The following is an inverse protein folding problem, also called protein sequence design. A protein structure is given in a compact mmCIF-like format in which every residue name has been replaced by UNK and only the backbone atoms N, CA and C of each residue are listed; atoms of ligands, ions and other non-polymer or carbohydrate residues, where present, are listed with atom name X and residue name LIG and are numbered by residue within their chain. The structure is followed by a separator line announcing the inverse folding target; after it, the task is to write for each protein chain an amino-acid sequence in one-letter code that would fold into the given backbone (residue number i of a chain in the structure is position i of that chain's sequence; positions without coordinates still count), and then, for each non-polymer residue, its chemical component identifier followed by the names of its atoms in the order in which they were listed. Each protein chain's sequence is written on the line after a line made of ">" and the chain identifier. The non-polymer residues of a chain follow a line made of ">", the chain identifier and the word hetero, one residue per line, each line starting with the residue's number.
data_IF_152975005471
#
_entry.id   IF_152975005471
#
_cell.length_a   1.000
_cell.length_b   1.000
_cell.length_c   1.000
_cell.angle_alpha   90.00
_cell.angle_beta   90.00
_cell.angle_gamma   90.00
#
_symmetry.space_group_name_H-M   'P 1'
#
loop_
_entity.id
_entity.type
_entity.pdbx_description
1 polymer ?
#
# COMPACT_ATOMS: atom_id res chain seq x y z
N UNK A 1 8.03 -1.91 -5.60
CA UNK A 1 6.83 -1.70 -6.52
C UNK A 1 6.26 -3.02 -6.65
N UNK A 2 6.82 -3.96 -7.35
CA UNK A 2 6.34 -5.44 -8.17
C UNK A 2 5.68 -6.29 -6.82
N UNK A 3 5.99 -6.03 -5.77
CA UNK A 3 5.51 -6.91 -4.58
C UNK A 3 4.58 -5.74 -3.97
N UNK A 4 3.98 -4.99 -4.44
CA UNK A 4 2.75 -4.27 -4.06
C UNK A 4 1.42 -4.44 -5.15
N UNK A 5 1.69 -4.84 -6.14
CA UNK A 5 0.93 -5.15 -7.36
C UNK A 5 0.44 -6.59 -6.80
N UNK A 6 0.34 -7.25 -5.95
CA UNK A 6 -0.05 -8.83 -5.82
C UNK A 6 -1.48 -8.25 -4.83
N UNK A 7 -1.44 -7.41 -3.88
CA UNK A 7 -2.90 -7.26 -3.57
C UNK A 7 -3.90 -6.70 -4.09
N UNK A 8 -3.79 -6.09 -5.07
CA UNK A 8 -4.54 -5.41 -5.88
C UNK A 8 -4.96 -6.40 -6.99
N UNK A 9 -4.40 -6.95 -7.69
CA UNK A 9 -4.95 -8.22 -8.75
C UNK A 9 -5.06 -9.42 -7.85
N UNK A 10 -4.61 -9.94 -6.63
CA UNK A 10 -4.96 -11.15 -5.62
C UNK A 10 -6.49 -10.21 -5.34
N UNK A 11 -6.68 -9.48 -5.02
CA UNK A 11 -8.52 -8.74 -4.03
C UNK A 11 -9.15 -9.05 -5.83
N UNK A 12 -8.82 -8.77 -6.87
CA UNK A 12 -9.78 -8.68 -8.14
C UNK A 12 -9.74 -9.99 -8.51
N UNK A 13 -8.78 -11.05 -8.66
CA UNK A 13 -9.13 -12.58 -8.72
C UNK A 13 -9.48 -13.23 -7.62
N UNK A 14 -10.05 -12.79 -6.31
CA UNK A 14 -10.41 -13.07 -5.14
C UNK A 14 -12.21 -13.55 -5.96
N UNK A 15 -12.66 -11.81 -6.41
CA UNK A 15 -13.90 -11.35 -6.93
C UNK A 15 -14.31 -12.36 -7.90
N UNK A 16 -13.39 -12.55 -8.62
CA UNK A 16 -13.86 -12.93 -10.05
C UNK A 16 -13.27 -14.56 -10.13
N UNK A 17 -12.57 -15.10 -9.25
CA UNK A 17 -12.66 -16.71 -9.17
C UNK A 17 -13.72 -17.14 -8.14
N UNK A 18 -14.10 -16.58 -6.57
CA UNK A 18 -15.55 -16.93 -5.87
C UNK A 18 -16.48 -17.01 -6.35
N UNK A 19 -16.47 -16.00 -7.43
CA UNK A 19 -18.07 -15.73 -7.90
C UNK A 19 -18.37 -16.66 -9.11
N UNK A 20 -17.41 -17.25 -9.97
CA UNK A 20 -17.17 -17.82 -10.98
C UNK A 20 -17.72 -19.50 -10.25
N UNK A 21 -16.52 -19.90 -9.24
CA UNK A 21 -16.55 -20.72 -8.55
C UNK A 21 -17.97 -21.37 -7.95
N UNK A 22 -18.54 -20.55 -7.70
CA UNK A 22 -19.82 -20.41 -6.41
C UNK A 22 -20.68 -20.94 -7.57
N UNK A 23 -20.84 -19.87 -8.82
CA UNK A 23 -21.67 -20.12 -9.57
C UNK A 23 -21.90 -21.46 -10.51
N UNK A 24 -20.37 -22.02 -10.51
CA UNK A 24 -20.26 -22.94 -11.19
C UNK A 24 -20.72 -24.59 -10.60
N UNK A 25 -20.57 -24.77 -9.23
CA UNK A 25 -20.56 -25.57 -8.05
C UNK A 25 -21.79 -25.14 -7.73
N UNK A 26 -22.96 -24.69 -7.64
CA UNK A 26 -24.13 -24.19 -6.95
C UNK A 26 -24.07 -24.15 -5.29
N UNK A 27 -22.68 -23.51 -4.70
CA UNK A 27 -21.85 -23.63 -3.65
C UNK A 27 -21.09 -22.71 -3.15
N UNK A 28 -21.46 -21.77 -2.40
CA UNK A 28 -20.45 -20.63 -1.96
C UNK A 28 -19.11 -20.99 -1.00
N UNK A 29 -19.28 -22.13 -0.82
CA UNK A 29 -18.21 -23.03 -0.20
C UNK A 29 -17.32 -23.76 -0.94
N UNK A 30 -17.69 -23.62 -2.01
CA UNK A 30 -16.18 -23.96 -3.12
C UNK A 30 -15.43 -22.79 -3.44
N UNK A 31 -16.28 -21.98 -3.16
CA UNK A 31 -15.31 -20.13 -3.42
C UNK A 31 -14.77 -19.79 -2.44
N UNK A 32 -14.76 -20.53 -1.22
CA UNK A 32 -13.47 -20.16 -0.47
C UNK A 32 -12.83 -21.19 -0.42
N UNK A 33 -13.04 -22.47 0.02
CA UNK A 33 -12.21 -23.63 -0.34
C UNK A 33 -10.99 -23.65 -1.61
N UNK A 34 -11.14 -22.73 -2.49
CA UNK A 34 -10.27 -23.29 -3.63
C UNK A 34 -8.99 -22.21 -3.09
N UNK A 35 -9.46 -21.10 -2.23
CA UNK A 35 -7.65 -20.08 -1.82
C UNK A 35 -7.15 -20.55 -1.03
N UNK A 36 -7.28 -21.63 -0.13
CA UNK A 36 -6.16 -22.67 0.85
C UNK A 36 -5.77 -23.32 -0.28
N UNK A 37 -5.56 -23.86 -1.39
CA UNK A 37 -5.32 -24.73 -2.06
C UNK A 37 -4.10 -24.28 -2.43
N UNK A 38 -4.32 -22.69 -3.01
CA UNK A 38 -3.44 -22.04 -3.62
C UNK A 38 -2.74 -21.37 -2.43
N UNK A 39 -3.20 -21.37 -1.36
CA UNK A 39 -2.22 -21.06 0.07
C UNK A 39 -1.17 -22.13 -0.04
N UNK A 40 -1.51 -23.21 0.10
CA UNK A 40 -0.53 -24.56 0.75
C UNK A 40 0.37 -24.68 -0.34
N UNK A 41 -0.17 -24.52 -1.90
CA UNK A 41 1.17 -24.82 -2.79
C UNK A 41 2.47 -23.80 -2.50
N UNK A 42 2.02 -22.46 -2.47
CA UNK A 42 2.89 -21.17 -2.02
C UNK A 42 3.78 -21.44 -0.35
N UNK A 43 2.68 -21.86 0.11
CA UNK A 43 3.75 -22.20 1.61
C UNK A 43 4.46 -23.22 1.25
N UNK A 44 4.91 -24.21 0.17
CA UNK A 44 5.69 -25.36 0.40
C UNK A 44 6.63 -25.00 -0.85
N UNK A 45 6.73 -24.16 -1.45
CA UNK A 45 7.27 -22.95 -2.27
C UNK A 45 7.99 -22.54 -1.76
N UNK A 46 7.58 -21.39 -0.74
CA UNK A 46 8.41 -20.59 0.15
C UNK A 46 9.38 -21.12 1.19
N UNK A 47 9.13 -22.43 1.13
CA UNK A 47 9.53 -23.31 2.64
C UNK A 47 11.10 -24.42 1.64
N UNK A 48 10.74 -24.24 0.52
CA UNK A 48 12.02 -24.99 -0.32
C UNK A 48 12.58 -23.91 -1.23
N UNK A 49 12.43 -22.50 -1.48
CA UNK A 49 12.81 -21.52 -2.70
C UNK A 49 13.68 -20.22 -1.85
N UNK A 50 12.98 -20.44 -0.34
CA UNK A 50 13.32 -19.15 0.26
C UNK A 50 14.15 -19.25 1.36
N UNK A 51 15.12 -18.81 1.49
CA UNK A 51 15.99 -18.00 2.31
C UNK A 51 16.45 -17.30 3.08
N UNK A 52 15.90 -17.40 4.60
CA UNK A 52 15.33 -16.16 5.40
C UNK A 52 17.15 -15.16 5.35
N UNK A 53 16.76 -14.16 5.23
CA UNK A 53 18.30 -13.41 5.35
C UNK A 53 17.97 -12.70 6.64
N UNK A 54 19.62 -12.17 7.52
CA UNK A 54 19.56 -11.82 8.24
C UNK A 54 19.17 -10.22 8.20
N UNK A 55 18.67 -9.56 8.80
CA UNK A 55 17.70 -8.40 9.13
C UNK A 55 18.53 -7.50 8.94
N UNK A 56 18.75 -6.55 7.93
CA UNK A 56 19.31 -4.88 7.95
C UNK A 56 21.12 -5.73 7.23
N UNK A 57 21.37 -6.74 6.49
CA UNK A 57 22.51 -7.33 5.89
C UNK A 57 22.59 -6.51 4.68
N UNK A 58 21.45 -6.19 4.05
CA UNK A 58 22.15 -5.08 2.88
C UNK A 58 21.38 -3.99 2.85
N UNK A 59 21.89 -3.36 4.49
CA UNK A 59 22.02 -2.13 4.07
C UNK A 59 23.22 -1.09 4.89
N UNK A 60 24.34 -1.96 4.71
CA UNK A 60 25.66 -1.47 5.32
C UNK A 60 25.53 -0.84 6.89
N UNK A 61 24.24 -1.03 7.59
CA UNK A 61 24.23 -0.28 8.65
C UNK A 61 24.44 -1.15 9.85
N UNK A 62 25.49 -0.16 10.61
CA UNK A 62 25.88 -0.88 12.24
C UNK A 62 24.92 -1.34 12.70
N UNK A 63 24.50 -2.69 12.66
CA UNK A 63 24.08 -3.15 13.68
C UNK A 63 24.32 -2.88 15.64
N UNK A 64 23.50 -1.37 16.06
CA UNK A 64 23.69 -2.06 17.78
C UNK A 64 22.95 -3.19 18.28
N UNK A 65 23.72 -4.05 18.53
CA UNK A 65 23.07 -5.40 18.93
C UNK A 65 22.29 -5.15 20.05
N UNK A 66 21.27 -4.05 20.14
CA UNK A 66 19.97 -4.47 21.35
C UNK A 66 19.01 -5.38 21.10
N UNK A 67 18.90 -6.12 22.22
CA UNK A 67 18.05 -6.93 21.74
C UNK A 67 16.59 -6.05 21.43
N UNK A 68 15.92 -7.05 20.70
CA UNK A 68 14.24 -6.57 20.30
C UNK A 68 13.21 -6.39 21.30
N UNK A 69 13.03 -5.45 21.13
CA UNK A 69 11.94 -5.26 22.60
C UNK A 69 11.14 -4.29 21.80
N UNK A 70 9.32 -5.28 21.51
CA UNK A 70 8.55 -4.44 20.76
C UNK A 70 7.76 -3.21 21.64
N UNK A 71 8.09 -3.11 23.46
CA UNK A 71 7.38 -2.17 23.57
C UNK A 71 8.66 -0.82 23.37
N UNK A 72 10.00 -1.28 23.32
CA UNK A 72 10.71 0.01 23.23
C UNK A 72 10.34 0.25 21.31
N UNK A 73 10.14 -0.58 20.54
CA UNK A 73 10.23 -0.24 19.35
C UNK A 73 8.49 0.53 19.18
N UNK A 74 7.49 -0.02 19.72
CA UNK A 74 6.18 0.78 19.37
C UNK A 74 6.50 2.22 20.38
N UNK A 75 7.17 2.52 21.35
CA UNK A 75 7.71 4.10 21.57
C UNK A 75 8.40 5.07 20.70
N UNK A 76 9.26 4.19 20.07
CA UNK A 76 10.15 4.76 19.53
C UNK A 76 9.20 5.12 17.95
N UNK A 77 8.52 4.19 17.61
CA UNK A 77 7.48 4.31 16.20
C UNK A 77 6.21 5.70 16.36
N UNK A 78 6.22 5.68 18.01
CA UNK A 78 4.85 7.19 18.57
C UNK A 78 5.70 8.10 18.82
N UNK A 79 7.13 7.79 18.36
CA UNK A 79 7.67 9.49 18.57
C UNK A 79 7.53 10.02 17.24
N UNK A 80 7.58 9.30 16.57
CA UNK A 80 7.91 9.67 14.97
C UNK A 80 6.45 10.39 14.63
N UNK A 81 6.53 11.73 14.17
CA UNK A 81 5.17 12.07 13.74
C UNK A 81 4.80 11.83 12.91
N UNK A 82 5.84 11.70 11.57
CA UNK A 82 4.95 11.38 10.18
C UNK A 82 4.63 9.80 10.25
N UNK A 83 5.29 8.85 11.54
CA UNK A 83 4.17 7.80 11.38
C UNK A 83 3.11 7.27 11.82
N UNK A 84 2.67 8.40 12.78
CA UNK A 84 1.42 8.51 13.32
C UNK A 84 0.71 8.81 12.91
N UNK A 85 0.85 9.93 12.21
CA UNK A 85 0.28 10.66 10.73
C UNK A 85 0.08 9.86 9.83
N UNK A 86 0.54 9.44 9.04
CA UNK A 86 0.53 8.36 8.02
C UNK A 86 -0.36 7.34 8.92
N UNK A 87 0.09 6.80 9.58
CA UNK A 87 -0.71 5.41 10.24
C UNK A 87 -2.61 6.09 10.70
N UNK A 88 -2.64 6.96 10.86
CA UNK A 88 -4.28 7.70 11.21
C UNK A 88 -4.53 7.43 9.62
N UNK A 89 -4.07 8.50 8.68
CA UNK A 89 -4.36 8.15 7.44
C UNK A 89 -4.71 7.23 6.94
N UNK A 90 -3.56 6.14 7.28
CA UNK A 90 -4.18 4.59 6.80
C UNK A 90 -5.20 4.26 7.02
N UNK A 91 -5.63 4.47 8.04
CA UNK A 91 -6.75 3.96 9.04
C UNK A 91 -8.25 4.46 8.62
N UNK A 92 -8.23 5.89 8.44
CA UNK A 92 -8.92 6.42 7.16
C UNK A 92 -9.44 5.77 5.79
N UNK A 93 -8.01 5.48 4.92
CA UNK A 93 -7.86 5.42 3.73
C UNK A 93 -8.60 3.78 3.66
N UNK A 94 -7.88 2.66 4.46
CA UNK A 94 -8.35 1.02 4.46
C UNK A 94 -10.16 1.34 5.20
N UNK A 95 -10.35 2.24 5.57
CA UNK A 95 -12.15 2.49 5.95
C UNK A 95 -12.88 2.76 4.85
N UNK A 96 -12.07 3.54 3.94
CA UNK A 96 -12.91 3.52 2.77
C UNK A 96 -12.61 3.13 1.88
N UNK A 97 -11.89 2.10 1.58
CA UNK A 97 -11.30 1.10 0.49
C UNK A 97 -12.11 -0.29 0.97
N UNK A 98 -12.13 -0.40 2.27
CA UNK A 98 -12.48 -1.71 2.79
C UNK A 98 -14.61 -1.91 2.46
N UNK A 99 -14.91 -0.49 3.08
CA UNK A 99 -16.20 -0.53 2.58
C UNK A 99 -16.71 -0.65 1.46
N UNK A 100 -15.86 -0.05 0.32
CA UNK A 100 -15.83 0.08 -1.08
C UNK A 100 -15.86 -1.57 -1.63
N UNK A 101 -14.98 -2.21 -1.15
CA UNK A 101 -14.52 -3.61 -1.56
C UNK A 101 -15.87 -4.66 -1.36
N UNK A 102 -16.34 -4.03 -0.20
CA UNK A 102 -17.59 -5.28 0.73
C UNK A 102 -18.71 -4.37 0.08
N UNK A 103 -18.87 -3.60 0.09
CA UNK A 103 -20.80 -2.89 -0.25
C UNK A 103 -20.73 -2.91 -1.51
N UNK A 104 -19.84 -2.00 -2.17
CA UNK A 104 -20.06 -2.15 -3.67
C UNK A 104 -21.12 -3.23 -4.69
N UNK A 105 -20.23 -4.04 -4.61
CA UNK A 105 -21.31 -5.31 -5.50
C UNK A 105 -22.62 -5.10 -5.22
N UNK A 106 -22.61 -5.71 -4.41
CA UNK A 106 -24.43 -5.48 -3.12
C UNK A 106 -24.99 -3.75 -3.85
N UNK A 107 -23.97 -2.96 -3.58
CA UNK A 107 -24.59 -1.37 -3.89
C UNK A 107 -25.28 -1.56 -5.08
N UNK A 108 -24.70 -1.62 -6.39
CA UNK A 108 -24.82 -1.87 -7.81
C UNK A 108 -25.93 -2.52 -8.20
N UNK A 109 -25.61 -4.07 -7.42
CA UNK A 109 -26.99 -4.76 -7.31
C UNK A 109 -28.30 -3.30 -7.02
N UNK A 110 -28.45 -3.27 -5.56
CA UNK A 110 -29.54 -2.37 -5.57
C UNK A 110 -30.15 -1.37 -6.44
N UNK A 111 -29.01 -0.77 -7.02
CA UNK A 111 -28.87 0.09 -7.94
C UNK A 111 -29.84 -0.20 -9.14
N UNK A 112 -28.93 -1.49 -9.90
CA UNK A 112 -29.81 -2.29 -10.67
C UNK A 112 -31.66 -2.79 -10.76
N UNK A 113 -32.00 -2.99 -9.53
CA UNK A 113 -32.77 -3.14 -9.06
C UNK A 113 -34.19 -1.99 -8.81
N UNK A 114 -33.21 -1.01 -8.67
CA UNK A 114 -34.22 0.29 -8.64
C UNK A 114 -34.58 0.79 -10.20
N UNK A 115 -33.29 0.78 -11.05
CA UNK A 115 -33.58 1.29 -12.38
C UNK A 115 -34.22 0.51 -12.84
N UNK A 116 -34.12 -1.07 -13.26
CA UNK A 116 -35.28 -1.61 -14.00
C UNK A 116 -36.20 -2.11 -12.96
N UNK A 117 -36.27 -1.41 -12.12
CA UNK A 117 -38.26 -1.91 -11.16
C UNK A 117 -38.11 -3.18 -10.53
N UNK A 118 -37.06 -3.68 -10.42
CA UNK A 118 -37.39 -5.55 -10.21
C UNK A 118 -37.08 -5.59 -8.38
N UNK A 119 -37.65 -6.24 -7.98
CA UNK A 119 -37.64 -6.59 -6.50
C UNK A 119 -36.59 -7.08 -5.79
N UNK A 120 -36.35 -8.48 -6.55
CA UNK A 120 -34.64 -8.49 -6.56
C UNK A 120 -34.28 -8.84 -7.49
N UNK A 121 -32.83 -8.88 -7.78
CA UNK A 121 -31.58 -8.59 -8.99
C UNK A 121 -31.38 -10.17 -9.21
N UNK A 122 -31.31 -10.86 -10.28
CA UNK A 122 -30.74 -12.04 -10.67
C UNK A 122 -29.69 -12.11 -10.34
N UNK A 123 -29.30 -13.66 -9.97
CA UNK A 123 -27.90 -14.39 -9.53
C UNK A 123 -27.26 -14.05 -10.85
N UNK A 124 -27.65 -13.96 -11.33
CA UNK A 124 -26.92 -13.76 -13.21
C UNK A 124 -26.05 -12.47 -12.96
N UNK A 125 -26.76 -11.35 -12.93
CA UNK A 125 -26.71 -10.34 -12.83
C UNK A 125 -25.55 -9.79 -11.94
N UNK A 126 -26.26 -10.14 -10.82
CA UNK A 126 -24.94 -10.27 -9.60
C UNK A 126 -23.78 -10.79 -9.46
N UNK A 127 -23.38 -12.10 -10.20
CA UNK A 127 -22.48 -12.68 -10.74
C UNK A 127 -21.50 -12.26 -11.61
N UNK A 128 -22.37 -11.06 -12.81
CA UNK A 128 -21.79 -10.63 -13.44
C UNK A 128 -21.58 -8.97 -13.15
N UNK A 129 -21.78 -8.35 -12.56
CA UNK A 129 -21.73 -7.49 -11.30
C UNK A 129 -20.18 -7.65 -10.50
N UNK A 130 -20.45 -8.66 -9.72
CA UNK A 130 -19.06 -9.51 -9.24
C UNK A 130 -17.97 -9.12 -10.07
N UNK A 131 -17.70 -10.18 -11.03
CA UNK A 131 -16.82 -10.17 -12.26
C UNK A 131 -16.49 -8.53 -12.60
N UNK A 132 -17.02 -7.92 -13.19
CA UNK A 132 -16.61 -6.29 -13.73
C UNK A 132 -15.95 -5.76 -12.66
N UNK A 133 -16.62 -5.90 -11.65
CA UNK A 133 -15.68 -5.18 -10.31
C UNK A 133 -14.53 -5.94 -9.83
N UNK A 134 -14.50 -7.08 -9.76
CA UNK A 134 -13.35 -7.98 -9.61
C UNK A 134 -12.50 -7.67 -10.77
N UNK A 135 -12.73 -7.05 -12.20
CA UNK A 135 -11.78 -6.48 -13.26
C UNK A 135 -11.36 -5.19 -12.97
N UNK A 136 -12.02 -4.47 -12.69
CA UNK A 136 -12.24 -2.70 -11.88
C UNK A 136 -11.47 -2.77 -11.06
N UNK A 137 -11.18 -3.78 -9.72
CA UNK A 137 -10.29 -3.82 -9.31
C UNK A 137 -8.71 -4.20 -9.01
N UNK A 138 -8.47 -5.18 -10.33
CA UNK A 138 -7.58 -5.62 -10.49
C UNK A 138 -6.72 -4.51 -11.55
N UNK A 139 -7.44 -3.86 -12.58
CA UNK A 139 -6.75 -3.13 -13.07
C UNK A 139 -6.80 -1.37 -12.80
N UNK A 140 -7.61 -1.25 -11.75
CA UNK A 140 -7.37 0.02 -11.26
C UNK A 140 -6.33 0.33 -10.41
N UNK A 141 -6.22 -1.38 -9.66
CA UNK A 141 -5.20 -1.40 -8.37
C UNK A 141 -4.10 -1.47 -9.04
N UNK A 142 -4.09 -2.18 -10.48
CA UNK A 142 -2.34 -2.57 -10.77
C UNK A 142 -2.20 -1.27 -11.75
N UNK A 143 -2.84 -0.34 -12.42
CA UNK A 143 -2.76 0.90 -12.66
C UNK A 143 -2.41 2.04 -11.35
N UNK A 144 -3.11 2.11 -10.50
CA UNK A 144 -2.89 3.08 -9.35
C UNK A 144 -1.44 3.11 -8.46
N UNK A 145 -1.11 1.44 -8.46
CA UNK A 145 0.02 1.45 -7.78
C UNK A 145 1.25 1.74 -8.62
N UNK A 146 0.98 1.32 -10.06
CA UNK A 146 2.29 1.58 -11.10
C UNK A 146 2.34 3.55 -11.50
N UNK A 147 1.14 3.81 -11.33
CA UNK A 147 0.85 5.59 -11.77
C UNK A 147 1.32 5.94 -10.46
N UNK A 148 1.16 5.62 -9.36
CA UNK A 148 1.72 6.10 -7.62
C UNK A 148 2.99 6.56 -7.57
N UNK A 149 3.85 5.15 -8.10
CA UNK A 149 4.93 4.93 -7.63
C UNK A 149 6.01 5.87 -8.55
N UNK A 150 5.84 5.96 -10.14
CA UNK A 150 6.09 6.70 -11.47
C UNK A 150 5.95 8.24 -10.76
N UNK A 151 4.56 8.03 -10.27
CA UNK A 151 4.51 9.82 -9.86
C UNK A 151 5.27 10.61 -8.95
N UNK A 152 5.69 9.61 -8.01
CA UNK A 152 5.96 9.65 -6.53
C UNK A 152 8.02 9.99 -7.22
N UNK A 153 8.03 9.30 -7.95
CA UNK A 153 9.32 9.53 -8.26
C UNK A 153 9.85 10.52 -8.73
N UNK A 154 9.05 10.58 -10.16
CA UNK A 154 9.17 11.94 -11.03
C UNK A 154 8.81 12.87 -10.47
N UNK A 155 7.80 13.36 -9.48
CA UNK A 155 8.15 14.62 -8.54
C UNK A 155 9.03 14.54 -7.62
N UNK A 156 9.73 14.04 -6.65
CA UNK A 156 11.00 13.18 -5.97
C UNK A 156 12.43 13.74 -6.63
N UNK A 157 12.36 13.06 -7.57
CA UNK A 157 13.69 13.50 -8.51
C UNK A 157 13.28 15.13 -9.37
N UNK A 158 12.46 15.21 -9.28
CA UNK A 158 12.38 16.38 -10.32
C UNK A 158 12.81 16.47 -11.39
N UNK A 159 11.90 15.22 -11.94
CA UNK A 159 12.26 14.71 -13.70
C UNK A 159 11.05 14.45 -14.20
N UNK A 160 11.16 14.64 -15.53
CA UNK A 160 9.57 14.74 -16.32
C UNK A 160 8.71 16.03 -16.28
N UNK A 161 7.43 15.65 -15.88
CA UNK A 161 6.65 16.72 -15.57
C UNK A 161 6.88 17.49 -14.71
N UNK A 162 7.75 17.21 -13.11
CA UNK A 162 7.83 18.13 -12.21
C UNK A 162 9.56 18.77 -12.37
N UNK A 163 9.90 18.73 -13.76
CA UNK A 163 10.95 19.72 -14.02
C UNK A 163 11.30 20.93 -13.31
N UNK A 164 12.40 20.95 -12.63
CA UNK A 164 12.92 21.99 -11.58
C UNK A 164 12.26 22.20 -10.21
N UNK A 165 10.65 21.11 -9.59
CA UNK A 165 10.13 20.87 -8.77
C UNK A 165 10.61 19.34 -7.82
N UNK A 166 11.55 19.78 -7.86
CA UNK A 166 11.95 18.48 -7.00
C UNK A 166 11.75 18.92 -5.37
N UNK A 167 11.11 17.58 -4.66
CA UNK A 167 10.45 17.81 -2.88
C UNK A 167 10.90 16.69 -2.65
N UNK A 168 11.16 16.29 -1.26
CA UNK A 168 11.30 15.24 -0.20
C UNK A 168 10.26 14.79 0.09
N UNK A 169 9.14 15.94 0.07
CA UNK A 169 7.97 15.66 0.14
C UNK A 169 6.82 14.95 -0.85
N UNK A 170 7.51 14.79 -2.03
CA UNK A 170 6.53 14.38 -3.09
C UNK A 170 5.70 13.11 -2.64
N UNK A 171 6.47 11.81 -1.95
CA UNK A 171 5.91 11.19 -1.61
C UNK A 171 4.08 11.44 -0.86
N UNK A 172 4.36 11.81 0.41
CA UNK A 172 3.55 12.02 1.24
C UNK A 172 2.71 13.19 0.56
N UNK A 173 3.28 13.87 -0.45
CA UNK A 173 1.79 14.56 -1.60
C UNK A 173 0.92 13.61 -2.27
N UNK A 174 1.97 12.56 -2.82
CA UNK A 174 1.14 11.91 -3.58
C UNK A 174 0.12 11.02 -2.50
N UNK A 175 0.48 10.85 -1.34
CA UNK A 175 -0.44 10.40 -0.98
C UNK A 175 -1.59 11.01 -0.20
N UNK A 176 -0.86 11.97 -0.10
CA UNK A 176 -2.55 13.21 -0.18
C UNK A 176 -3.49 13.70 -1.19
N UNK A 177 -2.86 13.43 -2.05
CA UNK A 177 -3.12 13.83 -3.52
C UNK A 177 -4.40 12.96 -4.06
N UNK A 178 -3.65 12.06 -3.70
CA UNK A 178 -4.30 10.20 -4.03
C UNK A 178 -6.01 10.52 -3.43
N UNK A 179 -6.28 10.96 -2.40
CA UNK A 179 -7.24 10.63 -1.41
C UNK A 179 -8.02 11.91 -1.54
N UNK A 180 -7.77 12.87 -2.57
CA UNK A 180 -8.30 14.16 -2.04
C UNK A 180 -9.31 14.13 -4.07
N UNK A 181 -8.18 13.17 -4.92
CA UNK A 181 -8.42 13.22 -6.31
C UNK A 181 -9.73 11.76 -6.18
N UNK A 182 -9.45 10.85 -4.87
CA UNK A 182 -10.98 9.66 -5.17
C UNK A 182 -12.16 10.35 -4.37
N UNK A 183 -12.08 11.24 -3.67
CA UNK A 183 -13.03 11.99 -3.16
C UNK A 183 -13.98 12.40 -4.28
N UNK A 184 -14.04 13.22 -5.64
CA UNK A 184 -15.00 13.38 -6.54
C UNK A 184 -15.65 12.09 -7.00
N UNK A 185 -14.59 11.32 -7.66
CA UNK A 185 -15.50 10.51 -7.91
C UNK A 185 -16.31 9.15 -6.98
N UNK A 186 -15.65 9.05 -6.05
CA UNK A 186 -16.56 8.42 -5.18
C UNK A 186 -17.93 8.77 -4.85
N UNK A 187 -17.69 10.27 -4.58
CA UNK A 187 -19.29 11.01 -4.64
C UNK A 187 -20.19 11.05 -5.88
N UNK A 188 -19.30 11.17 -6.54
CA UNK A 188 -20.70 11.63 -7.89
C UNK A 188 -20.55 9.98 -8.33
N UNK A 189 -19.98 8.49 -7.63
CA UNK A 189 -20.52 6.84 -7.97
C UNK A 189 -21.87 7.13 -7.57
N UNK A 190 -21.53 7.30 -6.13
CA UNK A 190 -22.59 7.15 -5.47
C UNK A 190 -23.95 8.00 -6.17
N UNK A 191 -23.76 9.05 -6.12
CA UNK A 191 -24.66 9.61 -6.75
C UNK A 191 -25.27 9.29 -7.90
N UNK A 192 -24.79 8.86 -9.15
CA UNK A 192 -25.32 8.50 -10.41
C UNK A 192 -25.38 7.20 -10.31
N UNK A 193 -25.28 6.22 -9.55
CA UNK A 193 -25.70 4.73 -8.93
C UNK A 193 -27.42 4.97 -9.11
N UNK A 194 -28.56 6.10 -8.66
CA UNK A 194 -29.58 5.94 -9.16
C UNK A 194 -30.01 5.59 -10.39
N UNK A 195 -29.37 6.90 -11.54
CA UNK A 195 -29.77 6.49 -12.90
C UNK A 195 -28.80 5.70 -13.98
N UNK A 196 -27.86 5.36 -13.31
CA UNK A 196 -26.65 4.43 -14.25
C UNK A 196 -25.91 3.52 -13.41
N UNK A 197 -25.84 2.61 -13.35
CA UNK A 197 -24.96 1.41 -13.15
C UNK A 197 -23.97 1.47 -13.78
N UNK A 198 -23.63 1.39 -15.20
CA UNK A 198 -22.16 1.66 -15.67
C UNK A 198 -21.81 3.21 -15.64
N UNK A 199 -22.53 4.19 -15.24
CA UNK A 199 -21.61 5.35 -14.97
C UNK A 199 -21.23 5.33 -13.42
N UNK A 200 -21.70 4.40 -12.85
CA UNK A 200 -21.35 4.34 -11.39
C UNK A 200 -20.14 3.64 -11.41
N UNK A 201 -19.98 2.15 -11.66
CA UNK A 201 -18.93 1.70 -12.08
C UNK A 201 -17.33 2.21 -12.63
N UNK A 202 -17.58 2.78 -13.86
CA UNK A 202 -17.12 3.88 -14.35
C UNK A 202 -16.18 4.50 -13.24
N UNK A 203 -17.00 5.52 -12.49
CA UNK A 203 -16.33 6.62 -11.50
C UNK A 203 -16.01 5.51 -10.44
N UNK A 204 -16.61 4.31 -9.68
CA UNK A 204 -15.48 3.50 -9.06
C UNK A 204 -14.09 3.09 -9.88
N UNK A 205 -14.14 2.90 -10.96
CA UNK A 205 -12.71 2.59 -11.40
C UNK A 205 -11.43 3.46 -11.09
N UNK A 206 -12.23 4.86 -11.44
CA UNK A 206 -11.24 6.14 -11.28
C UNK A 206 -11.07 6.13 -9.80
N UNK A 207 -12.11 5.83 -8.76
CA UNK A 207 -12.04 6.20 -7.22
C UNK A 207 -10.98 5.35 -6.99
N UNK A 208 -11.34 3.81 -7.19
CA UNK A 208 -10.32 2.64 -6.62
C UNK A 208 -8.88 2.92 -7.00
N UNK A 209 -8.38 3.54 -8.44
CA UNK A 209 -7.14 3.49 -9.11
C UNK A 209 -6.49 4.94 -8.67
N UNK A 210 -7.09 6.23 -8.58
CA UNK A 210 -7.25 7.21 -7.19
C UNK A 210 -6.51 6.94 -6.04
N UNK A 211 -7.74 5.73 -5.00
CA UNK A 211 -7.04 5.35 -3.80
C UNK A 211 -5.75 4.54 -4.02
N UNK A 212 -5.46 3.86 -4.83
CA UNK A 212 -4.12 2.86 -4.64
C UNK A 212 -3.03 3.90 -4.85
N UNK A 213 -2.80 5.06 -5.52
CA UNK A 213 -1.60 5.85 -5.88
C UNK A 213 -1.20 5.91 -4.15
N UNK A 214 -1.34 5.98 -3.50
CA UNK A 214 -0.68 5.54 -1.76
C UNK A 214 0.29 4.21 -1.87
N UNK A 215 -0.60 3.25 -2.62
CA UNK A 215 -0.03 1.80 -1.34
C UNK A 215 1.27 2.07 -1.60
N UNK A 216 1.84 2.28 -2.74
CA UNK A 216 3.26 1.55 -2.49
C UNK A 216 4.32 2.67 -2.07
N UNK A 217 3.52 4.07 -2.06
CA UNK A 217 4.07 5.08 -1.98
C UNK A 217 4.02 5.72 0.07
N UNK A 218 3.24 5.04 0.66
CA UNK A 218 3.25 5.15 2.08
C UNK A 218 4.34 4.08 2.38
N UNK A 219 4.40 3.06 2.19
CA UNK A 219 5.34 2.37 2.43
C UNK A 219 6.87 3.22 2.55
N UNK A 220 6.63 3.70 1.30
CA UNK A 220 8.13 4.07 1.20
C UNK A 220 8.94 5.17 2.04
N UNK A 221 7.53 5.84 2.11
CA UNK A 221 7.22 7.23 3.41
C UNK A 221 7.91 6.19 4.96
N UNK A 222 7.31 5.35 5.14
CA UNK A 222 7.97 4.54 6.02
C UNK A 222 9.48 4.45 5.85
N UNK A 223 9.46 3.69 4.82
CA UNK A 223 11.29 3.04 4.68
C UNK A 223 12.25 4.24 5.06
N UNK A 224 11.83 5.80 4.98
CA UNK A 224 13.18 6.44 4.64
C UNK A 224 12.75 7.36 5.85
N UNK A 225 11.43 7.53 7.00
CA UNK A 225 11.51 8.00 8.26
C UNK A 225 11.91 7.28 9.47
N UNK A 226 11.76 5.96 9.46
CA UNK A 226 12.01 4.81 10.03
C UNK A 226 13.09 3.97 9.82
N UNK A 227 14.71 3.99 11.43
CA UNK A 227 16.13 3.18 10.96
C UNK A 227 15.77 2.16 10.70
N UNK A 228 16.54 1.44 9.76
CA UNK A 228 16.56 0.36 9.30
C UNK A 228 16.01 -0.71 10.20
N UNK A 229 16.66 -1.31 11.60
CA UNK A 229 16.36 -2.23 11.91
C UNK A 229 14.95 -2.53 12.54
N UNK A 230 14.20 -1.26 12.55
CA UNK A 230 12.84 -1.08 13.21
C UNK A 230 11.54 -1.31 12.28
N UNK A 231 12.35 -0.61 10.47
CA UNK A 231 11.39 -0.79 9.78
C UNK A 231 9.97 -1.95 9.67
N UNK A 232 10.66 -3.22 9.87
CA UNK A 232 9.91 -4.34 9.48
C UNK A 232 8.59 -4.22 10.78
N UNK A 233 8.89 -4.07 12.01
CA UNK A 233 8.02 -3.76 12.98
C UNK A 233 7.43 -2.47 12.80
N UNK A 234 7.57 -1.51 12.20
CA UNK A 234 7.17 -0.25 11.58
C UNK A 234 5.54 -0.81 10.73
N UNK A 235 6.17 -1.49 9.68
CA UNK A 235 5.51 -1.75 8.34
C UNK A 235 4.50 -2.94 9.29
N UNK A 236 4.59 -3.72 10.00
CA UNK A 236 3.62 -4.59 10.43
C UNK A 236 2.90 -4.19 11.22
N UNK A 237 3.08 -3.03 12.58
CA UNK A 237 2.23 -2.14 13.17
C UNK A 237 1.09 -1.20 12.42
N UNK A 238 2.30 -0.60 11.27
CA UNK A 238 0.99 0.48 10.74
C UNK A 238 0.08 -0.58 10.13
N UNK A 239 0.46 -1.61 9.39
CA UNK A 239 -0.48 -3.24 8.57
C UNK A 239 -1.75 -3.10 9.85
N UNK A 240 -1.08 -3.76 10.70
CA UNK A 240 -2.01 -4.85 11.53
C UNK A 240 -3.45 -3.24 12.22
N UNK A 241 -2.74 -2.26 12.69
CA UNK A 241 -3.70 -1.40 12.81
C UNK A 241 -4.57 -0.38 11.99
N UNK A 242 -4.16 0.34 10.43
CA UNK A 242 -4.87 0.14 9.31
C UNK A 242 -6.13 -0.66 8.97
N UNK A 243 -5.81 -2.24 8.82
CA UNK A 243 -6.71 -3.07 8.69
C UNK A 243 -7.47 -3.15 9.53
N UNK A 244 -6.94 -3.18 11.25
CA UNK A 244 -7.87 -3.61 12.36
C UNK A 244 -9.32 -2.65 12.43
N UNK A 245 -8.54 -1.26 12.50
CA UNK A 245 -9.83 0.03 12.47
C UNK A 245 -10.31 0.67 11.09
N UNK A 246 -9.74 -0.05 10.38
CA UNK A 246 -9.74 0.51 9.14
C UNK A 246 -10.79 -0.50 8.27
N UNK A 247 -10.21 -1.60 7.30
CA UNK A 247 -11.05 -2.16 6.71
C UNK A 247 -12.12 -3.48 7.26
N UNK A 248 -11.38 -3.67 8.32
CA UNK A 248 -12.19 -5.23 8.97
C UNK A 248 -13.17 -4.62 9.79
N UNK A 249 -13.61 -3.21 10.12
CA UNK A 249 -14.18 -2.61 11.11
C UNK A 249 -15.51 -1.87 10.50
N UNK A 250 -15.00 -1.06 9.15
CA UNK A 250 -15.66 -0.45 8.32
C UNK A 250 -16.94 -0.91 7.77
N UNK A 251 -17.18 -2.24 6.98
CA UNK A 251 -17.95 -2.79 6.70
C UNK A 251 -19.47 -3.25 7.25
N UNK A 252 -19.11 -3.35 8.65
CA UNK A 252 -19.87 -3.58 9.92
C UNK A 252 -20.40 -2.13 10.14
N UNK A 253 -19.73 -1.16 10.55
CA UNK A 253 -20.12 -0.03 10.94
C UNK A 253 -20.90 1.02 9.47
N UNK A 254 -20.49 0.50 8.27
CA UNK A 254 -21.32 1.07 7.28
C UNK A 254 -23.07 0.36 7.34
N UNK A 255 -23.01 -0.68 7.35
CA UNK A 255 -23.91 -2.12 7.47
C UNK A 255 -25.14 -1.65 8.50
N UNK A 256 -24.57 -1.32 10.12
CA UNK A 256 -25.28 -0.62 11.09
C UNK A 256 -25.66 0.59 10.72
N UNK A 257 -25.33 1.41 10.17
CA UNK A 257 -25.82 2.56 9.56
C UNK A 257 -27.13 2.80 8.54
N UNK A 258 -26.28 1.29 7.42
CA UNK A 258 -27.75 1.48 6.53
C UNK A 258 -29.09 0.73 7.00
N UNK A 259 -28.87 -0.09 8.44
CA UNK A 259 -30.05 -0.93 8.50
C UNK A 259 -30.87 0.63 9.56
N UNK A 260 -30.29 0.77 10.71
CA UNK A 260 -30.59 2.19 11.15
C UNK A 260 -31.31 3.45 10.38
N UNK A 261 -30.80 3.74 9.16
CA UNK A 261 -31.53 4.48 8.04
C UNK A 261 -32.64 3.91 7.39
N UNK A 262 -32.87 2.91 6.87
CA UNK A 262 -33.31 2.24 6.57
C UNK A 262 -34.97 1.78 7.47
N UNK A 263 -34.57 1.46 9.03
CA UNK A 263 -36.13 1.14 9.05
C UNK A 263 -36.15 -0.20 8.91
N UNK A 264 -37.36 -0.48 9.06
CA UNK A 264 -38.22 -1.43 8.74
C UNK A 264 -38.65 -2.05 6.89
N UNK A 265 -37.83 -0.89 6.24
CA UNK A 265 -38.35 -1.18 4.85
C UNK A 265 -37.01 -2.33 4.10
N UNK A 266 -37.63 -2.97 4.33
CA UNK A 266 -37.42 -4.67 3.51
C UNK A 266 -37.20 -4.77 2.07
N UNK A 267 -37.13 -3.28 1.48
CA UNK A 267 -37.38 -3.08 -0.01
C UNK A 267 -36.06 -3.20 -0.84
N UNK A 268 -35.37 -3.52 -1.64
CA UNK A 268 -34.48 -3.04 -2.85
C UNK A 268 -34.31 -1.52 -2.63
N UNK A 269 -35.24 -0.87 -2.70
CA UNK A 269 -35.50 0.68 -3.16
C UNK A 269 -34.91 0.98 -1.49
N UNK A 270 -35.44 0.78 -0.51
CA UNK A 270 -34.91 0.87 0.90
C UNK A 270 -33.46 0.41 1.32
N UNK A 271 -33.14 -0.56 1.27
CA UNK A 271 -31.70 -0.92 1.00
C UNK A 271 -31.01 -0.29 0.15
N UNK A 272 -31.57 0.27 -1.10
CA UNK A 272 -30.64 1.24 -1.87
C UNK A 272 -30.25 2.62 -1.33
N UNK A 273 -31.49 3.30 -1.06
CA UNK A 273 -31.31 4.60 -0.43
C UNK A 273 -30.67 4.99 1.04
N UNK A 274 -30.63 3.93 1.53
CA UNK A 274 -30.17 3.92 3.30
C UNK A 274 -28.48 3.14 2.70
N UNK A 275 -28.07 2.69 2.08
CA UNK A 275 -27.03 1.79 1.86
C UNK A 275 -26.17 3.55 1.25
N UNK A 276 -26.75 4.14 0.30
CA UNK A 276 -26.54 5.33 -0.57
C UNK A 276 -26.55 6.13 0.74
N UNK A 277 -26.97 6.58 1.41
CA UNK A 277 -26.79 8.02 2.65
C UNK A 277 -25.47 7.25 3.42
N UNK A 278 -25.70 6.01 3.85
CA UNK A 278 -24.14 5.40 4.87
C UNK A 278 -22.96 5.36 3.64
N UNK A 279 -22.88 5.00 2.92
CA UNK A 279 -21.66 5.14 2.41
C UNK A 279 -21.22 6.74 1.67
N UNK A 280 -21.68 7.71 1.89
CA UNK A 280 -21.16 9.18 2.14
C UNK A 280 -19.91 9.42 3.00
N UNK A 281 -19.96 8.20 4.12
CA UNK A 281 -19.14 8.06 4.93
C UNK A 281 -18.10 7.69 5.18
N UNK A 282 -17.45 6.60 4.17
CA UNK A 282 -15.89 6.43 3.08
C UNK A 282 -15.84 7.17 2.77
N UNK A 283 -16.55 7.98 1.95
CA UNK A 283 -16.44 9.61 1.20
C UNK A 283 -15.76 10.76 1.83
N UNK A 284 -16.39 10.92 3.08
CA UNK A 284 -15.88 11.58 4.15
C UNK A 284 -14.58 11.40 4.84
N UNK A 285 -14.73 9.74 5.61
CA UNK A 285 -13.01 9.15 5.85
C UNK A 285 -11.55 9.57 4.79
N UNK A 286 -12.12 9.38 3.20
CA UNK A 286 -11.11 10.24 2.56
C UNK A 286 -10.59 11.48 2.57
N UNK A 287 -11.62 12.62 3.06
CA UNK A 287 -10.74 14.17 3.50
C UNK A 287 -10.38 13.69 4.77
N UNK A 288 -10.17 13.02 6.10
CA UNK A 288 -9.60 12.71 6.70
C UNK A 288 -8.33 12.12 6.23
N UNK A 289 -8.31 11.13 5.83
CA UNK A 289 -7.13 10.78 5.42
C UNK A 289 -5.97 11.46 4.46
N UNK A 290 -6.61 12.15 2.96
CA UNK A 290 -5.68 13.34 2.85
C UNK A 290 -5.22 14.42 3.67
N UNK A 291 -6.04 14.47 4.89
CA UNK A 291 -5.86 15.94 5.68
C UNK A 291 -4.57 15.62 6.69
N UNK A 292 -4.74 13.95 7.12
CA UNK A 292 -3.49 13.43 7.42
C UNK A 292 -2.50 13.83 7.24
N UNK A 293 -2.59 12.83 5.65
CA UNK A 293 -1.12 13.11 5.03
C UNK A 293 -0.81 14.50 4.91
N UNK A 294 -1.07 15.54 4.40
CA UNK A 294 -1.36 16.92 4.29
C UNK A 294 -0.72 17.05 5.76
N UNK A 295 -0.78 16.67 6.71
CA UNK A 295 -0.50 16.95 8.50
C UNK A 295 0.83 16.67 8.18
N UNK A 296 1.39 15.33 7.56
CA UNK A 296 2.53 14.53 7.61
C UNK A 296 3.38 15.42 7.17
N UNK A 297 3.63 16.14 5.66
CA UNK A 297 4.06 17.10 5.61
C UNK A 297 5.18 18.22 6.21
N UNK A 298 4.44 18.06 7.08
CA UNK A 298 5.40 19.30 8.01
C UNK A 298 6.12 19.05 8.67
N UNK A 299 6.47 17.17 8.63
CA UNK A 299 7.45 16.73 9.37
C UNK A 299 8.37 15.67 9.24
N UNK A 300 8.11 15.65 7.92
CA UNK A 300 8.69 14.31 7.21
C UNK A 300 10.03 14.73 6.78
N UNK A 301 10.07 15.30 6.18
CA UNK A 301 12.01 16.22 6.13
C UNK A 301 12.87 16.19 7.64
N UNK A 302 12.39 16.79 8.88
CA UNK A 302 12.79 16.27 10.10
C UNK A 302 12.97 14.58 10.60
N UNK A 303 11.70 14.20 10.75
CA UNK A 303 11.65 13.06 11.11
C UNK A 303 13.13 12.05 9.89
N UNK A 304 12.76 12.03 8.61
CA UNK A 304 13.86 11.72 8.10
C UNK A 304 15.52 11.96 8.30
N UNK A 305 15.51 13.35 8.23
CA UNK A 305 16.71 13.50 8.50
C UNK A 305 17.26 12.72 10.30
N UNK A 306 16.60 13.03 11.08
CA UNK A 306 16.41 12.26 12.31
C UNK A 306 17.00 10.83 12.06
N UNK A 307 16.08 9.96 11.21
CA UNK A 307 16.53 8.63 10.84
C UNK A 307 17.63 8.36 10.16
N UNK A 308 17.81 9.11 9.30
CA UNK A 308 19.46 9.16 9.24
C UNK A 308 20.91 9.45 9.86
N UNK A 309 20.30 10.49 10.60
CA UNK A 309 21.13 10.55 11.75
C UNK A 309 21.33 9.25 12.78
N UNK A 310 20.44 8.77 13.26
CA UNK A 310 20.07 7.71 14.10
C UNK A 310 21.29 6.72 13.43
N UNK A 311 21.41 6.65 11.82
CA UNK A 311 22.21 5.78 11.14
C UNK A 311 23.35 6.00 10.76
N UNK A 312 23.59 6.84 10.98
CA UNK A 312 25.09 7.14 10.65
C UNK A 312 25.13 7.25 9.12
N UNK A 313 23.99 7.56 8.51
CA UNK A 313 23.90 7.50 6.91
C UNK A 313 24.07 8.73 6.30
N UNK A 314 24.57 8.95 5.25
CA UNK A 314 24.84 10.13 4.11
C UNK A 314 23.34 10.82 4.11
N UNK A 315 23.45 11.80 3.98
CA UNK A 315 22.48 12.71 2.95
C UNK A 315 22.52 12.87 2.09
N UNK A 316 21.87 12.06 0.97
CA UNK A 316 22.34 12.07 -0.44
C UNK A 316 21.61 13.12 -0.95
N UNK A 317 20.67 13.23 -0.73
CA UNK A 317 19.44 14.62 -0.89
C UNK A 317 19.77 15.84 -2.46
N UNK A 318 21.06 16.32 -1.10
CA UNK A 318 21.49 17.70 -1.76
C UNK A 318 23.00 17.58 -1.90
N UNK A 319 23.58 16.74 -2.06
CA UNK A 319 25.13 16.85 -3.17
C UNK A 319 24.61 16.79 -5.24
N UNK A 320 24.25 18.47 -5.02
CA UNK A 320 24.92 18.84 -6.72
C UNK A 320 25.99 19.56 -6.23
N UNK A 321 26.65 19.73 -5.13
CA UNK A 321 27.70 21.03 -4.69
C UNK A 321 29.09 20.40 -4.70
N UNK A 322 30.07 19.66 -5.89
CA UNK A 322 30.83 19.15 -6.10
C UNK A 322 32.12 19.24 -5.15
N UNK A 323 31.93 20.51 -4.51
CA UNK A 323 32.80 20.70 -3.43
C UNK A 323 32.70 20.19 -2.12
N UNK A 324 31.92 19.60 -1.68
CA UNK A 324 31.69 18.77 -0.34
C UNK A 324 31.94 17.65 -0.33
N UNK A 325 31.78 16.98 -1.37
CA UNK A 325 32.71 15.90 -1.78
C UNK A 325 34.21 15.91 -1.45
N UNK A 326 35.00 16.93 -2.00
CA UNK A 326 35.96 16.87 -1.34
C UNK A 326 36.88 16.76 -0.04
N UNK A 327 35.97 18.24 0.69
CA UNK A 327 36.37 18.25 1.76
C UNK A 327 35.63 16.84 2.72
N UNK A 328 34.73 16.22 2.23
CA UNK A 328 34.01 14.84 3.18
C UNK A 328 35.48 14.11 2.80
N UNK A 329 35.83 14.05 1.65
CA UNK A 329 37.32 12.88 1.36
C UNK A 329 38.59 13.18 2.14
N UNK A 330 38.83 14.50 2.30
CA UNK A 330 39.61 14.91 2.85
C UNK A 330 39.34 15.25 4.44
N UNK A 331 38.61 14.86 5.14
CA UNK A 331 37.83 15.25 6.21
C UNK A 331 38.57 13.29 7.05
N UNK A 332 38.77 12.49 6.29
CA UNK A 332 39.27 11.00 6.41
C UNK A 332 40.48 10.61 6.37
N UNK A 333 41.75 11.60 5.79
CA UNK A 333 42.87 11.68 5.64
C UNK A 333 43.88 11.82 6.83
N UNK A 334 43.38 11.89 8.32
CA UNK A 334 44.03 12.04 9.49
C UNK A 334 43.78 10.72 10.29
N UNK A 335 43.89 9.87 10.46
CA UNK A 335 43.71 8.56 11.45
C UNK A 335 45.20 8.61 12.59
N UNK A 336 44.35 9.56 13.69
CA UNK A 336 45.32 9.60 14.90
C UNK A 336 44.26 8.13 15.41
N UNK A 337 45.28 7.44 15.27
CA UNK A 337 45.19 5.88 16.10
C UNK A 337 43.59 4.99 15.93
N UNK A 338 44.09 3.76 15.15
CA UNK A 338 43.03 3.02 15.08
C UNK A 338 43.72 2.20 15.91
N UNK A 339 43.49 1.60 17.30
CA UNK A 339 44.36 0.44 17.72
C UNK A 339 43.48 -1.03 17.66
N UNK A 340 44.16 -1.89 16.63
CA UNK A 340 44.11 -3.29 16.48
C UNK A 340 43.33 -3.29 15.39
N UNK A 341 44.28 -4.19 14.56
CA UNK A 341 44.59 -5.23 13.69
C UNK A 341 45.31 -5.54 12.75
N UNK A 342 46.83 -6.01 12.91
CA UNK A 342 47.89 -6.35 11.98
C UNK A 342 46.78 -7.52 10.66
N UNK A 343 47.27 -6.32 9.17
CA UNK A 343 46.47 -7.31 8.30
C UNK A 343 47.74 -7.62 7.40
N UNK A 344 48.06 -8.92 7.77
CA UNK A 344 49.43 -9.60 6.61
C UNK A 344 48.98 -9.54 5.67
N UNK A 345 49.74 -9.51 4.51
CA UNK A 345 49.77 -9.16 3.16
C UNK A 345 48.96 -10.87 2.52
N UNK A 346 48.06 -10.61 1.54
CA UNK A 346 47.63 -11.84 1.13
C UNK A 346 48.17 -12.55 0.36
N UNK A 347 48.25 -14.03 0.30
CA UNK A 347 49.11 -15.05 -0.46
C UNK A 347 48.55 -14.68 -2.13
N UNK A 348 49.48 -14.65 -2.74
CA UNK A 348 49.50 -14.78 -4.52
C UNK A 348 48.86 -16.44 -5.00
N UNK A 349 48.16 -16.66 -5.09
CA UNK A 349 48.00 -17.90 -5.81
C UNK A 349 48.69 -17.78 -7.58
N UNK A 350 49.34 -18.85 -7.60
CA UNK A 350 50.10 -19.04 -8.50
C UNK A 350 49.57 -19.42 -9.90
N UNK A 351 50.01 -18.87 -11.08
CA UNK A 351 48.99 -18.89 -12.02
C UNK A 351 49.59 -20.53 -12.30
N UNK A 352 48.17 -21.43 -13.03
CA UNK A 352 48.41 -22.67 -13.33
C UNK A 352 49.49 -22.17 -15.05
N UNK A 353 50.35 -22.96 -15.16
CA UNK A 353 51.02 -23.57 -16.58
C UNK A 353 50.21 -23.89 -17.50
N UNK A 354 50.57 -23.52 -18.45
CA UNK A 354 49.38 -24.21 -19.62
C UNK A 354 51.02 -25.53 -20.14
N UNK A 355 49.47 -26.56 -20.11
CA UNK A 355 50.35 -27.77 -20.80
C UNK A 355 50.92 -27.93 -22.37
N UNK A 356 51.81 -27.55 -22.55
CA UNK A 356 52.90 -27.57 -24.06
C UNK A 356 52.70 -29.52 -24.24
N UNK A 357 52.02 -29.59 -25.13
CA UNK A 357 51.93 -31.48 -25.89
C UNK A 357 53.30 -31.66 -26.21
N UNK A 358 53.45 -32.29 -26.05
CA UNK A 358 54.45 -33.20 -27.31
C UNK A 358 54.46 -34.74 -27.03
N UNK A 359 54.38 -35.34 -28.36
CA UNK A 359 54.74 -36.93 -28.87
C UNK A 359 55.41 -37.75 -27.39
N UNK A 360 54.78 -38.84 -27.54
CA UNK A 360 55.02 -40.03 -28.10
C UNK A 360 54.04 -41.10 -27.43
#
# INVERSE_FOLDING_TARGET
>A
MMFYFAIPVGSGLGFISGSSISQATDSWQWGVRFSPIIGIACLGLMLWLLDEPVRGACDGARQNGDEADLIGDIKYLMSIKTFYLASAASIASFFSIGTMSWWTPQYVGFSYAVIHNVPKVPETELTQINLIFGIITCMAGLLGVATGSILSRAWRDGSSIFRNHATEKADVYICALSMFVALPFLFFAIFIAEYSTNGCLILIYFAIMSMCLNWSVNVDVLMYVVVANRRATALAVQTMVAHLFGDAASPYIIGVLSDMLRGDDASAVGHFFALQKALYVPTFMLVVAGAFYLAATFFVEDDRKEALYQMDAPDNWHHDDPSEDLDDLLSHENPETVEGVEEHPADMIVPLAHSDGDTA
#
